data_IF_910894356901
#
_entry.id   IF_910894356901
#
_cell.length_a   1.000
_cell.length_b   1.000
_cell.length_c   1.000
_cell.angle_alpha   90.00
_cell.angle_beta   90.00
_cell.angle_gamma   90.00
#
_symmetry.space_group_name_H-M   'P 1'
#
loop_
_entity.id
_entity.type
_entity.pdbx_description
1 polymer ?
#
# COMPACT_ATOMS: atom_id res chain seq x y z
N UNK A 1 60.50 7.41 -15.37
CA UNK A 1 59.21 7.78 -15.04
C UNK A 1 58.45 7.42 -13.59
N UNK A 2 58.84 7.89 -12.43
CA UNK A 2 58.04 8.44 -12.02
C UNK A 2 57.09 8.28 -11.09
N UNK A 3 57.23 7.72 -9.61
CA UNK A 3 56.49 7.93 -8.87
C UNK A 3 55.66 9.01 -8.51
N UNK A 4 55.27 9.92 -9.04
CA UNK A 4 54.30 11.17 -9.19
C UNK A 4 52.74 10.98 -9.58
N UNK A 5 52.59 9.43 -10.39
CA UNK A 5 51.73 9.05 -10.99
C UNK A 5 50.39 8.40 -10.03
N UNK A 6 51.03 8.12 -8.97
CA UNK A 6 50.53 7.05 -7.94
C UNK A 6 49.93 7.99 -7.01
N UNK A 7 50.56 9.23 -6.69
CA UNK A 7 50.19 10.13 -5.62
C UNK A 7 49.00 11.03 -6.55
N UNK A 8 48.27 11.47 -7.77
CA UNK A 8 47.39 12.04 -7.94
C UNK A 8 45.92 11.08 -8.23
N UNK A 9 46.62 9.55 -8.26
CA UNK A 9 45.55 8.90 -8.58
C UNK A 9 44.70 8.28 -6.79
N UNK A 10 45.47 8.61 -5.96
CA UNK A 10 45.29 8.42 -4.65
C UNK A 10 44.27 9.66 -4.19
N UNK A 11 44.64 11.11 -4.56
CA UNK A 11 43.86 12.12 -4.17
C UNK A 11 42.42 12.25 -4.57
N UNK A 12 42.36 11.78 -5.86
CA UNK A 12 41.01 11.76 -6.45
C UNK A 12 39.73 10.27 -6.34
N UNK A 13 40.31 9.46 -5.98
CA UNK A 13 39.71 7.96 -5.34
C UNK A 13 39.58 8.52 -3.64
N UNK A 14 39.87 9.79 -3.04
CA UNK A 14 39.39 9.89 -1.84
C UNK A 14 38.22 10.76 -1.67
N UNK A 15 37.53 11.31 -2.86
CA UNK A 15 36.94 12.40 -2.77
C UNK A 15 35.36 12.22 -2.94
N UNK A 16 35.01 11.13 -3.31
CA UNK A 16 33.81 10.28 -3.46
C UNK A 16 32.73 9.70 -2.76
N UNK A 17 34.00 9.54 -1.01
CA UNK A 17 33.49 8.31 -0.16
C UNK A 17 32.69 9.11 0.56
N UNK A 18 32.77 10.45 0.93
CA UNK A 18 32.26 11.44 2.29
C UNK A 18 31.48 12.22 1.26
N UNK A 19 30.19 12.13 0.54
CA UNK A 19 28.89 12.86 0.75
C UNK A 19 28.39 11.79 1.15
N UNK A 20 27.77 11.81 2.66
CA UNK A 20 26.44 11.43 3.30
C UNK A 20 25.42 11.85 2.07
N UNK A 21 24.49 10.84 1.76
CA UNK A 21 23.32 11.14 0.85
C UNK A 21 23.08 12.47 2.04
N UNK A 22 23.34 13.31 2.15
CA UNK A 22 22.65 14.60 2.72
C UNK A 22 20.98 14.58 2.06
N UNK A 23 20.23 13.48 2.48
CA UNK A 23 18.77 14.36 2.77
C UNK A 23 18.51 15.24 3.55
N UNK A 24 18.33 16.05 2.33
CA UNK A 24 18.52 17.93 2.89
C UNK A 24 17.42 17.51 4.08
N UNK A 25 17.79 18.37 5.27
CA UNK A 25 16.75 18.50 6.25
C UNK A 25 15.57 18.90 5.84
N UNK A 26 14.19 18.47 6.12
CA UNK A 26 13.22 18.56 5.48
C UNK A 26 12.70 20.62 6.10
N UNK A 27 12.29 21.23 4.83
CA UNK A 27 12.32 22.58 5.25
C UNK A 27 10.65 22.49 5.98
N UNK A 28 10.79 23.05 7.40
CA UNK A 28 9.76 23.21 7.97
C UNK A 28 9.56 24.74 8.13
N UNK A 29 10.21 25.89 7.43
CA UNK A 29 10.27 27.15 7.22
C UNK A 29 9.89 27.42 5.95
N UNK A 30 8.42 28.05 5.99
CA UNK A 30 7.53 28.46 5.20
C UNK A 30 8.49 29.43 4.29
N UNK A 31 8.91 29.88 5.00
CA UNK A 31 10.21 31.39 4.35
C UNK A 31 10.90 30.93 3.25
N UNK A 32 10.94 29.76 3.21
CA UNK A 32 12.62 28.71 2.57
C UNK A 32 11.63 28.05 1.19
N UNK A 33 10.31 27.88 1.51
CA UNK A 33 9.59 26.97 0.02
C UNK A 33 9.57 27.15 -1.41
N UNK A 34 10.56 28.69 -1.60
CA UNK A 34 10.72 29.02 -2.77
C UNK A 34 9.44 29.54 -3.73
N UNK A 35 9.34 29.63 -4.83
CA UNK A 35 8.50 29.70 -5.69
C UNK A 35 8.34 28.34 -6.70
N UNK A 36 7.23 27.73 -6.97
CA UNK A 36 6.57 27.06 -7.69
C UNK A 36 5.76 27.28 -8.71
N UNK A 37 5.27 26.39 -9.61
CA UNK A 37 4.33 27.18 -10.61
C UNK A 37 3.35 25.50 -10.48
N UNK A 38 2.52 25.42 -10.21
CA UNK A 38 1.67 23.74 -10.67
C UNK A 38 0.61 23.84 -12.04
N UNK A 39 0.93 22.90 -12.64
CA UNK A 39 0.37 22.28 -13.70
C UNK A 39 -1.20 22.74 -13.64
N UNK A 40 -1.90 23.36 -14.26
CA UNK A 40 -3.62 23.44 -14.25
C UNK A 40 -3.84 22.13 -14.47
N UNK A 41 -4.73 21.21 -13.11
CA UNK A 41 -5.26 20.18 -13.37
C UNK A 41 -6.75 20.25 -14.62
N UNK A 42 -7.41 21.88 -14.55
CA UNK A 42 -8.09 22.02 -15.62
C UNK A 42 -7.55 22.30 -17.14
N UNK A 43 -6.45 21.98 -17.47
CA UNK A 43 -6.18 22.33 -18.67
C UNK A 43 -5.58 20.71 -19.29
N UNK A 44 -6.27 20.49 -20.59
CA UNK A 44 -5.36 19.50 -21.15
C UNK A 44 -4.18 19.45 -21.73
N UNK A 45 -3.52 18.55 -21.92
CA UNK A 45 -2.31 18.12 -22.90
C UNK A 45 -2.14 19.00 -24.05
N UNK A 46 -3.44 19.28 -24.82
CA UNK A 46 -3.67 20.11 -26.33
C UNK A 46 -3.43 21.52 -25.47
N UNK A 47 -3.70 21.63 -24.39
CA UNK A 47 -3.82 23.07 -23.86
C UNK A 47 -5.04 23.51 -23.80
N UNK A 48 -6.47 22.52 -24.26
CA UNK A 48 -7.91 22.69 -24.27
C UNK A 48 -8.07 23.03 -22.64
N UNK A 49 -9.05 24.35 -22.32
CA UNK A 49 -9.48 24.57 -20.92
C UNK A 49 -10.52 23.85 -20.68
N UNK A 50 -10.80 22.96 -19.71
CA UNK A 50 -11.78 21.60 -18.83
C UNK A 50 -12.88 22.79 -18.91
N UNK A 51 -14.14 22.63 -18.93
CA UNK A 51 -15.12 23.49 -18.54
C UNK A 51 -16.37 22.65 -18.19
N UNK A 52 -16.56 21.13 -18.38
CA UNK A 52 -17.87 20.35 -17.58
C UNK A 52 -16.99 19.12 -17.41
N UNK A 53 -17.85 18.34 -16.41
CA UNK A 53 -17.38 17.56 -15.85
C UNK A 53 -17.66 16.61 -17.07
N UNK A 54 -17.75 15.87 -17.97
CA UNK A 54 -17.76 15.05 -19.24
C UNK A 54 -16.24 15.24 -20.66
N UNK A 55 -16.25 16.64 -20.01
CA UNK A 55 -14.37 16.82 -20.41
C UNK A 55 -13.42 16.54 -19.61
N UNK A 56 -13.89 16.70 -17.91
CA UNK A 56 -13.49 15.91 -17.56
C UNK A 56 -13.04 14.46 -17.55
N UNK A 57 -13.72 13.86 -17.13
CA UNK A 57 -14.13 12.48 -17.00
C UNK A 57 -13.23 11.75 -18.61
N UNK A 58 -13.92 12.09 -19.69
CA UNK A 58 -13.50 11.37 -21.16
C UNK A 58 -12.35 12.30 -21.56
N UNK A 59 -11.74 13.28 -21.08
CA UNK A 59 -10.70 13.38 -21.66
C UNK A 59 -9.49 13.65 -21.02
N UNK A 60 -9.53 14.64 -19.66
CA UNK A 60 -8.30 15.15 -18.91
C UNK A 60 -8.46 14.12 -17.60
N UNK A 61 -8.76 13.28 -16.92
CA UNK A 61 -9.35 12.35 -15.89
C UNK A 61 -8.25 11.31 -16.75
N UNK A 62 -8.47 10.73 -17.73
CA UNK A 62 -7.95 9.79 -18.47
C UNK A 62 -5.67 10.23 -18.74
N UNK A 63 -5.74 11.27 -19.76
CA UNK A 63 -4.55 11.78 -19.68
C UNK A 63 -3.92 11.88 -18.23
N UNK A 64 -4.28 12.48 -17.05
CA UNK A 64 -3.91 12.15 -15.88
C UNK A 64 -3.46 11.07 -15.24
N UNK A 65 -4.52 9.91 -15.19
CA UNK A 65 -3.91 8.74 -15.11
C UNK A 65 -3.00 8.11 -15.67
N UNK A 66 -2.52 8.23 -17.31
CA UNK A 66 -1.67 7.39 -18.21
C UNK A 66 -0.44 8.22 -17.51
N UNK A 67 -0.51 9.67 -17.41
CA UNK A 67 0.99 9.98 -16.78
C UNK A 67 1.40 9.88 -15.00
N UNK A 68 0.28 9.21 -14.07
CA UNK A 68 0.54 8.57 -12.87
C UNK A 68 1.01 7.00 -13.37
N UNK A 69 0.36 6.62 -14.19
CA UNK A 69 0.74 5.28 -14.82
C UNK A 69 2.27 5.40 -15.06
N UNK A 70 2.52 5.94 -16.51
CA UNK A 70 4.01 6.21 -16.66
C UNK A 70 5.01 6.76 -15.77
N UNK A 71 4.87 7.49 -14.81
CA UNK A 71 6.24 8.16 -14.37
C UNK A 71 6.06 8.23 -12.89
N UNK A 72 5.07 7.81 -12.35
CA UNK A 72 4.92 7.63 -10.77
C UNK A 72 4.83 5.98 -10.31
N UNK A 73 3.66 5.73 -10.54
CA UNK A 73 3.78 3.84 -9.77
C UNK A 73 3.49 3.02 -10.64
N UNK A 74 3.80 3.32 -11.83
CA UNK A 74 3.71 1.88 -13.06
C UNK A 74 2.42 1.48 -13.62
N UNK A 75 2.65 0.65 -14.73
CA UNK A 75 1.15 0.38 -15.16
C UNK A 75 0.54 -1.30 -14.84
N UNK A 76 -0.62 -1.20 -14.44
CA UNK A 76 -1.42 -2.33 -13.93
C UNK A 76 -1.22 -3.59 -15.33
N UNK A 77 -0.63 -4.23 -14.79
CA UNK A 77 -0.68 -5.31 -16.14
C UNK A 77 -1.96 -5.93 -16.55
N UNK A 78 -2.01 -6.27 -18.22
CA UNK A 78 -3.37 -6.55 -18.39
C UNK A 78 -3.94 -7.55 -18.58
N UNK A 79 -3.56 -8.57 -18.01
CA UNK A 79 -3.64 -10.20 -17.35
C UNK A 79 -4.22 -9.79 -16.11
N UNK A 80 -3.83 -9.01 -15.03
CA UNK A 80 -4.50 -8.73 -13.90
C UNK A 80 -6.04 -7.95 -14.16
N UNK A 81 -5.92 -7.16 -15.22
CA UNK A 81 -7.49 -6.61 -15.53
C UNK A 81 -8.11 -7.22 -15.84
N UNK A 82 -8.02 -8.12 -16.68
CA UNK A 82 -8.46 -9.24 -17.21
C UNK A 82 -8.80 -10.55 -16.47
N UNK A 83 -7.97 -11.01 -15.42
CA UNK A 83 -8.30 -11.58 -14.55
C UNK A 83 -9.62 -11.72 -13.37
N UNK A 84 -9.36 -10.06 -12.80
CA UNK A 84 -10.42 -9.64 -12.29
C UNK A 84 -10.51 -10.32 -10.86
N UNK A 85 -11.94 -11.07 -10.46
CA UNK A 85 -12.20 -11.43 -9.47
C UNK A 85 -12.07 -13.57 -9.64
N UNK A 86 -11.58 -13.65 -11.04
CA UNK A 86 -11.70 -15.20 -11.74
C UNK A 86 -10.86 -15.91 -10.98
N UNK A 87 -11.50 -17.58 -10.34
CA UNK A 87 -10.86 -18.26 -9.65
C UNK A 87 -9.62 -18.57 -9.57
N UNK A 88 -9.44 -19.12 -10.84
CA UNK A 88 -7.33 -19.43 -11.23
C UNK A 88 -6.79 -18.29 -10.76
N UNK A 89 -7.00 -16.78 -10.35
CA UNK A 89 -6.40 -15.91 -9.89
C UNK A 89 -6.33 -15.40 -8.19
N UNK A 90 -7.58 -15.63 -8.35
CA UNK A 90 -8.15 -15.08 -6.71
C UNK A 90 -9.10 -15.95 -5.87
N UNK A 91 -8.94 -16.47 -4.72
CA UNK A 91 -9.70 -17.06 -4.17
C UNK A 91 -10.07 -16.52 -2.67
N UNK A 92 -11.09 -17.16 -1.79
CA UNK A 92 -11.65 -16.07 -0.58
C UNK A 92 -11.95 -17.17 0.50
N UNK A 93 -11.40 -17.05 1.51
CA UNK A 93 -12.07 -18.22 2.52
C UNK A 93 -12.18 -17.28 3.84
N UNK A 94 -13.19 -17.49 4.15
CA UNK A 94 -13.71 -17.21 5.42
C UNK A 94 -13.01 -18.01 6.43
N UNK A 95 -12.54 -17.64 7.43
CA UNK A 95 -11.70 -19.41 8.23
C UNK A 95 -11.96 -18.67 9.45
N UNK A 96 -12.67 -17.78 10.21
CA UNK A 96 -13.30 -17.33 11.45
C UNK A 96 -14.22 -16.60 10.83
N UNK A 97 -15.51 -16.72 11.81
CA UNK A 97 -16.85 -15.35 12.21
C UNK A 97 -17.07 -15.84 13.24
N UNK A 98 -17.78 -14.88 13.71
CA UNK A 98 -18.15 -14.55 15.16
C UNK A 98 -19.87 -13.41 14.64
N UNK A 99 -21.01 -14.16 15.50
CA UNK A 99 -21.80 -13.45 15.55
C UNK A 99 -22.03 -12.39 16.53
N UNK A 100 -21.03 -12.28 17.87
CA UNK A 100 -21.43 -11.72 18.76
C UNK A 100 -20.17 -10.87 19.39
N UNK A 101 -18.85 -10.37 18.23
CA UNK A 101 -18.04 -9.81 17.97
C UNK A 101 -18.50 -8.52 19.17
N UNK A 102 -16.74 -7.75 19.35
CA UNK A 102 -17.42 -6.46 20.12
C UNK A 102 -18.31 -6.30 21.06
N UNK A 103 -18.61 -7.25 22.42
CA UNK A 103 -19.90 -7.85 23.65
C UNK A 103 -20.93 -7.27 22.53
N UNK A 104 -21.49 -8.42 21.41
CA UNK A 104 -22.55 -8.11 20.82
C UNK A 104 -23.05 -7.38 20.26
N UNK A 105 -22.00 -6.20 19.56
CA UNK A 105 -22.04 -5.13 18.63
C UNK A 105 -22.15 -5.36 17.23
N UNK A 106 -21.00 -6.24 16.92
CA UNK A 106 -20.75 -6.62 15.32
C UNK A 106 -20.65 -8.25 15.23
N UNK A 107 -21.18 -8.92 13.86
CA UNK A 107 -20.72 -10.02 13.60
C UNK A 107 -19.12 -9.54 13.15
N UNK A 108 -18.07 -10.02 13.30
CA UNK A 108 -16.58 -10.66 12.77
C UNK A 108 -16.70 -11.82 11.83
N UNK A 109 -15.88 -11.23 10.65
CA UNK A 109 -15.56 -12.17 9.81
C UNK A 109 -13.65 -12.02 9.34
N UNK A 110 -13.19 -13.34 9.37
CA UNK A 110 -11.51 -12.96 9.15
C UNK A 110 -11.64 -13.75 7.99
N UNK A 111 -11.11 -13.15 6.57
CA UNK A 111 -11.12 -13.75 5.56
C UNK A 111 -9.90 -13.89 4.73
N UNK A 112 -9.23 -15.14 4.13
CA UNK A 112 -8.14 -15.35 3.17
C UNK A 112 -8.27 -15.19 2.11
N UNK A 113 -7.54 -14.19 1.73
CA UNK A 113 -7.54 -13.59 -0.07
C UNK A 113 -6.12 -14.26 -0.48
N UNK A 114 -6.39 -15.36 -0.83
CA UNK A 114 -5.44 -16.02 -2.16
C UNK A 114 -5.09 -15.58 -3.05
N UNK A 115 -4.13 -15.03 -3.55
CA UNK A 115 -3.56 -14.73 -5.11
C UNK A 115 -2.75 -15.58 -5.24
N UNK A 116 -3.12 -16.42 -6.68
CA UNK A 116 -2.48 -17.13 -7.46
C UNK A 116 -1.61 -16.35 -8.61
N UNK A 117 -0.40 -17.07 -9.04
CA UNK A 117 0.37 -16.65 -10.27
C UNK A 117 -0.20 -16.54 -11.02
N UNK A 118 -0.21 -15.45 -11.98
CA UNK A 118 -0.92 -15.55 -13.05
C UNK A 118 0.24 -16.03 -13.94
N UNK A 119 0.82 -16.43 -14.94
CA UNK A 119 1.51 -16.86 -16.03
C UNK A 119 1.40 -15.39 -17.16
N UNK A 120 2.27 -14.37 -16.19
CA UNK A 120 2.03 -13.04 -17.32
C UNK A 120 3.26 -13.08 -18.40
N UNK A 121 4.21 -14.73 -18.43
CA UNK A 121 5.34 -14.84 -19.44
C UNK A 121 4.82 -15.52 -20.61
N UNK A 122 3.81 -16.05 -20.22
CA UNK A 122 3.36 -17.87 -21.52
C UNK A 122 4.78 -18.88 -21.10
N UNK A 123 5.58 -18.30 -19.99
CA UNK A 123 6.88 -19.08 -20.06
C UNK A 123 6.57 -20.28 -19.12
N UNK A 124 6.18 -21.13 -19.30
CA UNK A 124 5.02 -22.16 -18.46
C UNK A 124 6.52 -22.85 -17.70
N UNK A 125 6.27 -22.50 -16.00
CA UNK A 125 6.73 -22.97 -15.10
C UNK A 125 5.67 -22.58 -13.91
N UNK A 126 4.74 -23.44 -14.08
CA UNK A 126 3.64 -23.18 -12.58
C UNK A 126 4.73 -23.19 -11.28
N UNK A 127 5.12 -22.40 -11.09
CA UNK A 127 5.77 -22.14 -9.35
C UNK A 127 4.53 -22.40 -8.14
N UNK A 128 4.01 -22.66 -8.52
CA UNK A 128 2.63 -22.51 -7.37
C UNK A 128 2.53 -22.14 -5.83
N UNK A 129 3.05 -20.75 -6.82
CA UNK A 129 3.60 -19.47 -5.52
C UNK A 129 1.81 -18.38 -5.54
N UNK A 130 1.71 -18.80 -4.07
CA UNK A 130 0.32 -17.99 -3.56
C UNK A 130 1.05 -16.87 -2.87
N UNK A 131 0.47 -15.83 -3.17
CA UNK A 131 0.54 -14.45 -2.08
C UNK A 131 -0.74 -14.53 -0.95
N UNK A 132 -0.83 -14.15 -0.26
CA UNK A 132 -1.74 -14.49 1.03
C UNK A 132 -2.11 -12.99 1.50
N UNK A 133 -3.06 -12.62 1.61
CA UNK A 133 -3.79 -11.24 2.71
C UNK A 133 -4.55 -11.81 3.73
N UNK A 134 -5.07 -11.15 4.52
CA UNK A 134 -5.80 -11.40 5.69
C UNK A 134 -6.45 -10.55 6.14
N UNK A 135 -8.06 -10.19 5.33
CA UNK A 135 -9.35 -9.11 6.06
C UNK A 135 -9.70 -9.75 6.58
N UNK A 136 -9.86 -8.59 7.99
CA UNK A 136 -10.86 -8.47 8.97
C UNK A 136 -12.08 -7.48 8.59
N UNK A 137 -13.23 -8.39 9.02
CA UNK A 137 -14.60 -7.50 8.65
C UNK A 137 -15.14 -7.06 10.05
N UNK A 138 -15.55 -6.15 10.47
CA UNK A 138 -16.54 -6.13 11.21
C UNK A 138 -17.94 -5.33 10.48
N UNK A 139 -19.25 -5.94 10.55
CA UNK A 139 -20.41 -5.70 10.46
C UNK A 139 -21.69 -5.93 11.30
N UNK A 140 -22.08 -4.23 11.58
CA UNK A 140 -23.08 -4.08 12.39
C UNK A 140 -24.58 -5.19 12.70
N UNK A 141 -24.17 -5.84 13.88
CA UNK A 141 -25.15 -7.05 14.35
C UNK A 141 -26.64 -6.58 13.64
N UNK A 142 -27.28 -5.45 14.24
CA UNK A 142 -28.62 -5.40 13.96
C UNK A 142 -28.55 -4.61 12.42
N UNK A 143 -27.86 -4.82 11.22
CA UNK A 143 -27.99 -4.68 10.02
C UNK A 143 -28.93 -5.08 9.64
N UNK A 144 -30.10 -4.82 8.69
CA UNK A 144 -31.42 -5.32 8.62
C UNK A 144 -31.31 -5.63 6.87
N UNK A 145 -29.85 -5.37 5.93
CA UNK A 145 -29.17 -5.25 4.72
C UNK A 145 -27.76 -4.99 4.81
N UNK A 146 -27.68 -4.60 3.53
CA UNK A 146 -26.35 -4.06 3.06
C UNK A 146 -25.97 -2.62 3.72
N UNK A 147 -24.78 -2.62 4.33
CA UNK A 147 -24.19 -1.35 5.31
C UNK A 147 -23.23 -1.11 4.58
N UNK A 148 -22.79 0.12 4.07
CA UNK A 148 -22.03 0.97 3.95
C UNK A 148 -20.08 0.33 4.61
N UNK A 149 -19.34 0.59 3.85
CA UNK A 149 -17.81 -0.45 4.45
C UNK A 149 -16.62 0.77 4.07
N UNK A 150 -16.21 0.63 5.37
CA UNK A 150 -14.91 1.61 5.14
C UNK A 150 -13.60 0.54 4.92
N UNK A 151 -13.06 0.53 4.17
CA UNK A 151 -11.94 0.40 4.10
C UNK A 151 -10.24 0.20 3.78
N UNK A 152 -9.05 0.30 4.20
CA UNK A 152 -7.93 0.44 4.76
C UNK A 152 -7.53 -0.37 4.83
N UNK A 153 -5.82 -0.25 4.60
CA UNK A 153 -4.88 -0.82 5.11
C UNK A 153 -3.93 -0.67 6.71
N UNK A 154 -3.59 -1.48 7.26
CA UNK A 154 -2.85 -1.41 8.39
C UNK A 154 -1.41 -1.90 8.35
N UNK A 155 -0.23 -0.94 8.92
CA UNK A 155 1.35 -1.37 9.32
C UNK A 155 1.47 -2.62 9.48
N UNK A 156 0.51 -2.73 11.20
CA UNK A 156 1.32 -3.92 12.52
C UNK A 156 0.13 -5.24 12.41
N UNK A 157 -0.49 -5.74 11.35
CA UNK A 157 -1.25 -6.53 11.38
C UNK A 157 -2.62 -5.77 11.76
N UNK A 158 -3.76 -6.93 11.55
CA UNK A 158 -5.15 -6.78 12.19
C UNK A 158 -5.25 -6.62 13.63
N UNK A 159 -4.72 -7.52 14.12
CA UNK A 159 -4.47 -7.41 15.70
C UNK A 159 -4.16 -6.09 16.18
N UNK A 160 -3.43 -5.62 15.56
CA UNK A 160 -2.74 -4.05 16.38
C UNK A 160 -3.98 -3.20 15.87
N UNK A 161 -5.20 -2.95 15.46
CA UNK A 161 -6.30 -2.15 14.89
C UNK A 161 -7.29 -2.54 15.97
N UNK A 162 -7.16 -3.81 16.92
CA UNK A 162 -8.14 -3.61 17.72
C UNK A 162 -8.02 -4.46 19.24
N UNK A 163 -8.36 -4.71 20.10
CA UNK A 163 -8.30 -5.37 21.67
C UNK A 163 -8.73 -6.60 21.65
N UNK A 164 -9.97 -7.12 20.08
CA UNK A 164 -10.61 -8.07 19.92
C UNK A 164 -9.51 -9.76 19.66
N UNK A 165 -9.32 -10.36 21.20
CA UNK A 165 -8.86 -11.36 21.43
C UNK A 165 -8.75 -12.35 20.33
N UNK A 166 -9.76 -12.31 19.55
CA UNK A 166 -10.38 -13.12 18.54
C UNK A 166 -9.84 -13.06 17.06
N UNK A 167 -9.35 -11.92 17.15
CA UNK A 167 -8.59 -11.67 15.42
C UNK A 167 -7.25 -12.11 15.74
N UNK A 168 -7.30 -12.95 14.89
CA UNK A 168 -6.01 -13.62 14.62
C UNK A 168 -4.74 -13.04 14.48
N UNK A 169 -3.56 -13.47 15.44
CA UNK A 169 -2.11 -13.28 14.71
C UNK A 169 -1.66 -13.94 13.78
N UNK A 170 -2.20 -13.40 13.05
CA UNK A 170 -1.15 -13.67 11.75
C UNK A 170 0.03 -12.87 11.29
N UNK A 171 1.45 -13.60 11.11
CA UNK A 171 2.45 -12.85 11.27
C UNK A 171 2.17 -12.10 9.42
N UNK A 172 2.46 -10.66 10.03
CA UNK A 172 3.00 -9.47 8.88
C UNK A 172 3.81 -10.19 7.75
N UNK A 173 3.81 -10.19 6.71
CA UNK A 173 4.71 -10.42 5.21
C UNK A 173 6.09 -10.13 6.35
N UNK A 174 6.96 -11.18 6.15
CA UNK A 174 8.01 -11.59 6.66
C UNK A 174 8.87 -10.40 6.62
N UNK A 175 9.06 -9.53 7.56
CA UNK A 175 9.74 -8.74 7.75
C UNK A 175 9.53 -7.30 8.31
N UNK A 176 7.75 -6.65 7.89
CA UNK A 176 7.67 -5.60 8.36
C UNK A 176 7.50 -4.96 9.73
N UNK A 177 7.55 -6.15 10.36
CA UNK A 177 7.85 -5.65 11.92
C UNK A 177 9.86 -5.32 12.29
N UNK A 178 10.28 -4.90 11.53
CA UNK A 178 12.19 -4.23 11.71
C UNK A 178 12.10 -2.81 12.75
N UNK A 179 10.85 -3.09 13.32
CA UNK A 179 10.90 -1.31 14.26
C UNK A 179 10.81 -2.14 15.95
N UNK A 180 9.95 -3.61 15.67
CA UNK A 180 9.34 -3.48 17.02
C UNK A 180 9.59 -5.30 17.28
N UNK A 181 10.75 -4.95 18.62
CA UNK A 181 11.33 -6.04 18.92
C UNK A 181 10.69 -6.83 20.15
N UNK A 182 9.02 -6.93 19.86
CA UNK A 182 8.79 -7.82 20.76
C UNK A 182 8.93 -9.26 20.67
N UNK A 183 8.82 -9.64 21.84
CA UNK A 183 9.23 -11.19 21.96
C UNK A 183 7.80 -11.78 21.80
N UNK A 184 6.78 -10.89 22.55
CA UNK A 184 5.53 -11.44 22.05
C UNK A 184 4.13 -10.79 21.57
N UNK A 185 4.10 -11.42 20.26
CA UNK A 185 3.43 -10.57 19.08
C UNK A 185 2.04 -10.29 20.02
N UNK A 186 1.16 -10.88 21.08
CA UNK A 186 0.37 -10.30 21.79
C UNK A 186 0.13 -8.93 22.25
N UNK A 187 1.53 -8.23 22.72
CA UNK A 187 1.77 -7.44 23.55
C UNK A 187 1.69 -6.37 22.30
N UNK A 188 1.00 -6.49 21.34
CA UNK A 188 1.08 -5.30 19.68
C UNK A 188 -0.24 -5.57 19.47
N UNK A 189 -1.34 -6.21 20.34
CA UNK A 189 -2.89 -6.35 20.19
C UNK A 189 -3.24 -4.71 20.51
N UNK A 190 -4.22 -4.09 19.44
CA UNK A 190 -5.20 -2.60 20.21
C UNK A 190 -3.90 -1.68 19.78
N UNK A 191 -2.14 -2.17 19.64
CA UNK A 191 -1.65 -1.44 19.65
C UNK A 191 -1.68 -0.03 19.11
N UNK A 192 -2.36 0.24 17.40
CA UNK A 192 -2.76 0.99 17.00
C UNK A 192 -4.13 1.07 16.40
N UNK A 193 -5.34 0.42 18.07
CA UNK A 193 -6.77 0.83 17.75
C UNK A 193 -6.86 2.25 17.67
N UNK A 194 -6.33 3.18 18.61
CA UNK A 194 -6.49 4.84 17.92
C UNK A 194 -6.15 5.23 16.07
N UNK A 195 -6.25 4.23 15.49
CA UNK A 195 -6.43 4.73 14.06
C UNK A 195 -7.25 4.03 13.48
N UNK A 196 -8.03 3.04 14.03
CA UNK A 196 -8.95 2.52 13.50
C UNK A 196 -10.11 2.26 14.41
N UNK A 197 -10.85 3.26 14.50
CA UNK A 197 -11.91 3.38 15.16
C UNK A 197 -13.34 2.06 15.31
N UNK A 198 -12.84 1.15 15.48
CA UNK A 198 -13.48 0.01 15.31
C UNK A 198 -14.58 -0.28 16.45
N UNK A 199 -14.36 0.38 17.63
CA UNK A 199 -15.02 -0.01 18.84
C UNK A 199 -16.42 1.28 19.13
N UNK A 200 -15.94 2.49 18.44
CA UNK A 200 -16.79 3.55 18.63
C UNK A 200 -18.43 3.82 17.68
#
# INVERSE_FOLDING_TARGET
MTRKFWTLAAAMMFSCILSPLAFGQANYDESKVGTYQLPDPLVCLDGTVVKTAEQWEKVRRPEILEMFQREMFGRLPKELIEAGDHPDFVTFKVFESSNDALGGKAIRKQVEITFHELDYAKTKKDSGREVKANLLIYIPKNASGPVPAFLGCNFMGNHAVTSDKDVAMRSLIDGSAHHIKSADPEALRGYRANRWDIEQ
#
